data_IF_267888701170
#
_entry.id   IF_267888701170
#
_cell.length_a   1.000
_cell.length_b   1.000
_cell.length_c   1.000
_cell.angle_alpha   90.00
_cell.angle_beta   90.00
_cell.angle_gamma   90.00
#
_symmetry.space_group_name_H-M   'P 1'
#
loop_
_entity.id
_entity.type
_entity.pdbx_description
1 polymer ?
#
# COMPACT_ATOMS: atom_id res chain seq x y z
N UNK A 1 89.68 -22.04 24.06
CA UNK A 1 88.71 -21.36 24.62
C UNK A 1 87.89 -20.69 23.25
N UNK A 2 86.07 -20.57 23.81
CA UNK A 2 85.38 -21.28 22.29
C UNK A 2 84.99 -20.36 21.65
N UNK A 3 84.24 -20.83 20.59
CA UNK A 3 84.10 -19.80 19.63
C UNK A 3 82.24 -19.72 19.07
N UNK A 4 81.38 -19.40 19.77
CA UNK A 4 79.80 -19.19 19.61
C UNK A 4 79.72 -18.67 18.08
N UNK A 5 79.36 -20.07 17.51
CA UNK A 5 78.40 -19.88 16.56
C UNK A 5 77.37 -19.98 17.09
N UNK A 6 75.94 -19.23 16.23
CA UNK A 6 75.03 -19.64 16.27
C UNK A 6 74.15 -20.23 15.52
N UNK A 7 73.19 -21.48 15.47
CA UNK A 7 72.67 -22.37 14.67
C UNK A 7 71.76 -21.48 14.18
N UNK A 8 71.63 -21.19 12.61
CA UNK A 8 70.51 -20.89 11.85
C UNK A 8 69.14 -22.03 12.51
N UNK A 9 68.18 -21.79 12.53
CA UNK A 9 66.86 -22.27 13.19
C UNK A 9 65.96 -21.85 11.21
N UNK A 10 65.60 -22.72 11.06
CA UNK A 10 65.25 -22.28 9.69
C UNK A 10 63.47 -22.36 10.14
N UNK A 11 63.26 -21.55 10.37
CA UNK A 11 61.60 -21.76 10.63
C UNK A 11 60.97 -21.67 8.91
N UNK A 12 60.62 -22.94 8.06
CA UNK A 12 60.02 -23.48 7.34
C UNK A 12 58.46 -23.56 8.19
N UNK A 13 57.75 -22.29 8.68
CA UNK A 13 56.31 -22.87 9.13
C UNK A 13 55.24 -22.35 8.05
N UNK A 14 55.10 -23.45 7.35
CA UNK A 14 53.30 -23.02 6.64
C UNK A 14 52.81 -21.90 6.58
N UNK A 15 52.97 -21.44 5.25
CA UNK A 15 51.61 -20.28 4.50
C UNK A 15 50.63 -21.09 4.03
N UNK A 16 49.99 -21.76 4.84
CA UNK A 16 48.84 -22.74 4.52
C UNK A 16 47.86 -21.35 5.14
N UNK A 17 46.98 -20.83 4.04
CA UNK A 17 46.13 -20.40 4.81
C UNK A 17 44.91 -21.10 5.02
N UNK A 18 44.38 -20.71 6.61
CA UNK A 18 43.39 -21.06 7.06
C UNK A 18 42.42 -19.90 6.34
N UNK A 19 41.89 -20.52 5.45
CA UNK A 19 40.45 -19.22 5.17
C UNK A 19 39.35 -20.02 6.20
N UNK A 20 38.17 -19.93 6.88
CA UNK A 20 37.50 -20.52 7.22
C UNK A 20 36.77 -21.81 6.51
N UNK A 21 37.50 -23.20 7.47
CA UNK A 21 36.71 -24.12 6.73
C UNK A 21 34.89 -24.29 6.61
N UNK A 22 34.56 -24.00 5.64
CA UNK A 22 33.50 -24.12 5.49
C UNK A 22 32.92 -25.07 6.14
N UNK A 23 31.42 -25.50 6.98
CA UNK A 23 31.38 -26.96 7.25
C UNK A 23 30.34 -27.03 6.66
N UNK A 24 30.25 -29.12 5.51
CA UNK A 24 29.70 -29.39 4.85
C UNK A 24 28.31 -29.61 5.19
N UNK A 25 26.71 -28.72 5.17
CA UNK A 25 25.88 -28.88 5.63
C UNK A 25 24.94 -29.65 4.09
N UNK A 26 24.24 -30.55 4.85
CA UNK A 26 22.92 -30.97 3.67
C UNK A 26 21.61 -30.45 3.78
N UNK A 27 20.73 -30.27 3.04
CA UNK A 27 19.53 -29.61 3.41
C UNK A 27 19.00 -30.41 2.20
N UNK A 28 17.90 -30.53 2.78
CA UNK A 28 16.81 -31.54 1.91
C UNK A 28 15.79 -30.65 1.72
N UNK A 29 15.96 -30.49 -0.19
CA UNK A 29 15.20 -29.34 -0.95
C UNK A 29 13.92 -29.87 -1.16
N UNK A 30 13.55 -31.34 -0.90
CA UNK A 30 12.19 -31.81 -1.36
C UNK A 30 11.14 -31.56 0.11
N UNK A 31 11.78 -32.12 1.39
CA UNK A 31 11.28 -31.29 2.40
C UNK A 31 11.08 -30.16 2.74
N UNK A 32 11.58 -29.09 2.02
CA UNK A 32 11.95 -27.80 1.45
C UNK A 32 10.44 -27.07 0.56
N UNK A 33 10.58 -28.47 -0.47
CA UNK A 33 9.46 -27.71 -1.38
C UNK A 33 8.16 -28.49 -0.69
N UNK A 34 7.83 -29.27 0.32
CA UNK A 34 7.08 -29.95 0.95
C UNK A 34 6.20 -28.94 2.06
N UNK A 35 7.79 -28.20 2.21
CA UNK A 35 6.90 -26.60 3.85
C UNK A 35 6.11 -25.68 2.95
N UNK A 36 5.06 -26.20 3.16
CA UNK A 36 3.66 -25.26 2.54
C UNK A 36 3.76 -23.67 3.07
N UNK A 37 4.82 -23.67 3.79
CA UNK A 37 5.01 -22.24 4.62
C UNK A 37 4.56 -21.07 3.41
N UNK A 38 2.90 -21.01 3.02
CA UNK A 38 2.35 -19.69 2.74
C UNK A 38 2.60 -18.78 4.07
N UNK A 39 3.32 -17.19 3.77
CA UNK A 39 2.92 -16.48 4.35
C UNK A 39 1.58 -15.82 4.55
N UNK A 40 1.05 -16.11 5.56
CA UNK A 40 -0.91 -15.70 5.90
C UNK A 40 -0.85 -14.34 5.46
N UNK A 41 -1.37 -14.46 4.41
CA UNK A 41 -1.77 -13.09 3.30
C UNK A 41 -2.48 -12.48 4.54
N UNK A 42 -2.37 -11.35 5.01
CA UNK A 42 -3.18 -10.36 5.68
C UNK A 42 -4.90 -10.72 5.74
N UNK A 43 -5.23 -11.00 6.45
CA UNK A 43 -6.69 -11.33 6.71
C UNK A 43 -7.52 -10.18 5.95
N UNK A 44 -7.06 -9.87 4.79
CA UNK A 44 -8.00 -8.76 4.15
C UNK A 44 -9.55 -9.57 4.08
N UNK A 45 -10.43 -8.90 5.75
CA UNK A 45 -12.04 -9.31 5.07
C UNK A 45 -12.41 -9.43 3.87
N UNK A 46 -12.57 -10.37 3.25
CA UNK A 46 -13.16 -9.99 1.65
C UNK A 46 -14.14 -9.27 1.55
N UNK A 47 -13.96 -7.82 0.93
CA UNK A 47 -15.01 -7.04 0.87
C UNK A 47 -15.86 -7.38 0.98
N UNK A 48 -17.02 -7.02 2.00
CA UNK A 48 -18.92 -7.73 2.29
C UNK A 48 -19.05 -7.65 0.74
N UNK A 49 -19.28 -9.11 0.29
CA UNK A 49 -19.64 -9.17 -1.18
C UNK A 49 -21.30 -8.98 -0.83
N UNK A 50 -21.49 -7.50 -0.66
CA UNK A 50 -23.16 -7.03 -0.69
C UNK A 50 -23.40 -6.24 -1.18
N UNK A 51 -23.92 -6.37 -2.39
CA UNK A 51 -24.98 -5.45 -3.09
C UNK A 51 -25.58 -4.41 -1.32
N UNK A 52 -24.96 -3.62 -1.63
CA UNK A 52 -25.53 -2.47 -0.42
C UNK A 52 -27.07 -2.22 -0.66
N UNK A 53 -28.12 -2.83 0.19
CA UNK A 53 -29.54 -3.14 0.66
C UNK A 53 -29.93 -1.91 -0.33
N UNK A 54 -30.71 -1.57 -1.17
CA UNK A 54 -31.53 -0.27 -1.99
C UNK A 54 -31.41 0.24 -0.54
N UNK A 55 -31.24 1.53 -0.66
CA UNK A 55 -31.70 2.36 0.66
C UNK A 55 -33.11 2.75 0.74
N UNK A 56 -34.11 1.90 1.57
CA UNK A 56 -35.19 2.54 1.55
C UNK A 56 -35.66 3.95 2.24
N UNK A 57 -36.23 4.80 1.99
CA UNK A 57 -36.12 5.94 2.83
C UNK A 57 -37.70 6.42 2.97
N UNK A 58 -37.88 5.89 3.70
CA UNK A 58 -39.66 6.28 4.41
C UNK A 58 -39.99 7.49 4.58
N UNK A 59 -40.34 8.58 3.57
CA UNK A 59 -40.74 9.76 4.16
C UNK A 59 -41.99 9.26 5.47
N UNK A 60 -42.03 9.95 6.23
CA UNK A 60 -43.05 9.99 7.55
C UNK A 60 -44.56 10.35 6.98
N UNK A 61 -45.55 9.98 6.75
CA UNK A 61 -46.65 10.50 6.44
C UNK A 61 -46.76 11.71 7.63
N UNK A 62 -47.18 12.97 7.02
CA UNK A 62 -47.80 13.98 7.91
C UNK A 62 -48.81 13.57 8.56
N UNK A 63 -49.70 13.67 9.63
CA UNK A 63 -50.85 13.32 9.98
C UNK A 63 -51.50 14.18 9.62
N UNK A 64 -53.03 14.40 9.02
CA UNK A 64 -54.16 14.52 9.04
C UNK A 64 -54.53 15.71 10.29
N UNK A 65 -54.70 17.25 10.22
CA UNK A 65 -54.72 17.75 10.86
C UNK A 65 -56.17 18.42 10.78
N UNK A 66 -57.40 18.36 11.41
CA UNK A 66 -58.07 19.31 10.92
C UNK A 66 -58.12 20.17 12.01
N UNK A 67 -58.35 21.80 11.16
CA UNK A 67 -58.28 23.01 12.94
C UNK A 67 -59.74 23.33 12.10
N UNK A 68 -60.56 23.30 13.07
CA UNK A 68 -61.66 24.19 13.38
C UNK A 68 -61.47 25.74 13.72
N UNK A 69 -61.58 26.80 13.06
CA UNK A 69 -61.58 28.28 13.30
C UNK A 69 -62.98 29.08 12.98
N UNK A 70 -63.92 29.36 13.55
CA UNK A 70 -64.94 30.08 13.86
C UNK A 70 -65.10 31.00 13.76
N UNK A 71 -63.56 31.98 14.62
CA UNK A 71 -62.98 33.10 14.58
C UNK A 71 -61.63 33.47 14.04
N UNK A 72 -61.58 34.90 13.68
CA UNK A 72 -60.27 35.28 13.05
C UNK A 72 -59.48 34.63 13.39
N UNK A 73 -59.38 34.93 15.14
CA UNK A 73 -58.44 34.32 16.03
C UNK A 73 -57.73 32.84 16.09
N UNK A 74 -58.62 32.30 15.41
CA UNK A 74 -58.39 30.67 15.58
C UNK A 74 -58.02 30.57 14.24
N UNK A 75 -58.55 31.20 13.32
CA UNK A 75 -57.79 31.46 11.72
C UNK A 75 -56.31 31.22 11.51
N UNK A 76 -56.07 32.23 12.27
CA UNK A 76 -54.12 32.69 12.38
C UNK A 76 -53.39 31.63 13.24
N UNK A 77 -53.86 31.47 14.30
CA UNK A 77 -53.40 30.13 15.07
C UNK A 77 -53.24 29.26 14.31
N UNK A 78 -54.00 28.43 13.34
CA UNK A 78 -54.08 27.85 12.37
C UNK A 78 -52.92 28.05 11.42
N UNK A 79 -53.19 28.96 10.83
CA UNK A 79 -52.27 29.21 9.83
C UNK A 79 -50.70 29.39 10.26
N UNK A 80 -50.67 29.53 11.58
CA UNK A 80 -49.03 29.56 12.26
C UNK A 80 -48.74 27.98 13.06
N UNK A 81 -49.91 27.15 13.07
CA UNK A 81 -49.07 25.75 13.08
C UNK A 81 -48.97 24.84 12.26
N UNK A 82 -49.87 25.47 10.82
CA UNK A 82 -49.46 25.20 9.43
C UNK A 82 -47.94 25.30 9.00
N UNK A 83 -47.79 26.73 9.17
CA UNK A 83 -46.48 26.98 8.97
C UNK A 83 -45.26 26.38 9.73
N UNK A 84 -45.47 25.89 10.84
CA UNK A 84 -44.21 25.59 11.57
C UNK A 84 -44.27 24.07 11.32
N UNK A 85 -44.95 23.25 10.86
CA UNK A 85 -45.30 22.07 10.53
C UNK A 85 -44.95 21.84 9.19
N UNK A 86 -44.74 22.67 8.48
CA UNK A 86 -44.15 23.09 6.84
C UNK A 86 -42.61 23.01 7.15
N UNK A 87 -42.38 24.28 7.91
CA UNK A 87 -41.02 24.27 8.37
C UNK A 87 -39.99 22.71 8.65
N UNK A 88 -40.87 21.90 9.82
CA UNK A 88 -40.66 20.66 9.79
C UNK A 88 -39.94 19.69 8.80
N UNK A 89 -41.42 19.45 8.39
CA UNK A 89 -41.88 19.01 7.19
C UNK A 89 -40.56 19.09 6.43
N UNK A 90 -40.28 20.10 5.46
CA UNK A 90 -39.03 20.66 4.57
C UNK A 90 -37.68 20.21 5.00
N UNK A 91 -37.48 20.58 6.54
CA UNK A 91 -36.22 20.22 7.14
C UNK A 91 -35.96 19.02 7.08
N UNK A 92 -37.19 18.05 7.70
CA UNK A 92 -36.63 16.61 7.70
C UNK A 92 -36.36 15.98 6.54
N UNK A 93 -37.74 16.54 5.25
CA UNK A 93 -37.22 15.82 3.41
C UNK A 93 -35.98 16.57 3.30
N UNK A 94 -35.11 17.53 3.24
CA UNK A 94 -34.29 17.88 2.78
C UNK A 94 -33.42 17.44 3.38
N UNK A 95 -32.89 17.18 4.97
CA UNK A 95 -32.41 16.31 5.87
C UNK A 95 -31.89 14.64 5.21
N UNK A 96 -32.51 14.12 5.18
CA UNK A 96 -33.30 12.50 4.57
C UNK A 96 -32.92 12.64 2.77
N UNK A 97 -32.85 13.45 2.23
CA UNK A 97 -32.80 13.55 0.88
C UNK A 97 -31.50 13.98 0.77
N UNK A 98 -30.57 14.53 1.84
CA UNK A 98 -29.27 15.24 1.49
C UNK A 98 -28.35 13.95 2.11
N UNK A 99 -29.24 13.52 2.61
CA UNK A 99 -28.01 12.09 3.40
C UNK A 99 -28.45 10.77 2.10
N UNK A 100 -29.37 10.65 1.43
CA UNK A 100 -29.00 9.90 0.31
C UNK A 100 -28.31 10.16 -0.98
N UNK A 101 -27.97 11.21 -1.38
CA UNK A 101 -27.74 11.77 -2.34
C UNK A 101 -25.92 11.55 -1.99
N UNK A 102 -25.36 11.96 -0.52
CA UNK A 102 -24.23 11.92 -0.13
C UNK A 102 -24.16 10.83 0.01
N UNK A 103 -24.52 9.76 0.31
CA UNK A 103 -24.46 8.24 0.31
C UNK A 103 -23.87 7.61 -1.29
N UNK A 104 -25.01 7.89 -2.34
CA UNK A 104 -24.48 7.78 -3.44
C UNK A 104 -23.53 8.50 -3.69
N UNK A 105 -22.71 9.30 -3.77
CA UNK A 105 -21.56 9.92 -4.10
C UNK A 105 -20.54 9.52 -3.36
N UNK A 106 -20.50 9.01 -2.01
CA UNK A 106 -19.83 8.32 -1.21
C UNK A 106 -19.44 7.00 -1.77
N UNK A 107 -20.28 5.91 -2.58
CA UNK A 107 -20.22 5.05 -3.00
C UNK A 107 -19.18 5.34 -4.56
N UNK A 108 -19.76 5.68 -4.91
CA UNK A 108 -19.10 6.59 -6.69
C UNK A 108 -17.67 6.88 -6.19
N UNK A 109 -17.49 7.73 -5.01
CA UNK A 109 -16.11 7.83 -4.34
C UNK A 109 -15.52 6.56 -4.52
N UNK A 110 -15.80 5.38 -3.66
CA UNK A 110 -15.37 3.73 -3.59
C UNK A 110 -14.64 3.26 -4.43
N UNK A 111 -15.80 3.23 -5.40
CA UNK A 111 -15.63 2.98 -7.11
C UNK A 111 -14.92 3.00 -7.67
N UNK A 112 -14.86 4.59 -7.89
CA UNK A 112 -13.60 5.71 -8.72
C UNK A 112 -12.35 5.20 -8.60
N UNK A 113 -12.15 4.95 -6.52
CA UNK A 113 -10.50 5.03 -6.11
C UNK A 113 -10.49 3.77 -5.83
N UNK A 114 -11.02 2.23 -5.99
CA UNK A 114 -10.82 0.99 -6.49
C UNK A 114 -10.81 1.01 -7.76
N UNK A 115 -11.03 1.43 -9.12
CA UNK A 115 -10.60 1.59 -10.27
C UNK A 115 -9.14 1.50 -10.71
N UNK A 116 -8.96 2.83 -9.72
CA UNK A 116 -7.39 3.36 -9.66
C UNK A 116 -6.53 2.50 -9.20
N UNK A 117 -6.73 1.35 -8.36
CA UNK A 117 -5.91 0.22 -7.83
C UNK A 117 -4.91 -0.18 -8.86
N UNK A 118 -5.53 -1.09 -9.83
CA UNK A 118 -4.69 -1.41 -11.01
C UNK A 118 -4.11 -0.81 -11.77
N UNK A 119 -4.39 0.47 -12.13
CA UNK A 119 -3.80 1.31 -12.18
C UNK A 119 -2.01 1.53 -11.82
N UNK A 120 -2.61 1.88 -10.41
CA UNK A 120 -1.73 2.10 -9.59
C UNK A 120 -0.40 0.87 -9.16
N UNK A 121 -0.94 -0.73 -8.86
CA UNK A 121 -0.21 -1.87 -9.32
C UNK A 121 0.39 -1.68 -9.97
N UNK A 122 0.29 -1.40 -11.41
CA UNK A 122 1.18 -1.65 -12.81
C UNK A 122 2.04 -0.63 -12.79
N UNK A 123 1.85 0.76 -12.51
CA UNK A 123 2.84 1.58 -12.15
C UNK A 123 4.20 1.67 -11.44
N UNK A 124 3.19 0.68 -10.26
CA UNK A 124 4.47 0.07 -9.40
C UNK A 124 5.29 -1.37 -9.46
N UNK A 125 4.50 -1.92 -10.71
CA UNK A 125 5.27 -3.30 -11.08
C UNK A 125 6.31 -2.78 -11.97
N UNK A 126 6.01 -1.56 -12.90
CA UNK A 126 6.81 -0.99 -13.55
C UNK A 126 8.29 -0.51 -13.33
N UNK A 127 7.93 0.16 -11.93
CA UNK A 127 9.20 1.26 -11.22
C UNK A 127 9.59 -0.26 -10.90
N UNK A 128 9.44 -1.25 -10.35
CA UNK A 128 10.09 -2.48 -9.84
C UNK A 128 11.30 -2.99 -10.79
N UNK A 129 10.50 -3.25 -11.81
CA UNK A 129 11.26 -4.18 -12.86
C UNK A 129 12.52 -2.66 -13.18
N UNK A 130 12.19 -1.43 -13.48
CA UNK A 130 13.18 -0.42 -13.94
C UNK A 130 13.98 -0.60 -12.62
N UNK A 131 13.83 -0.17 -11.37
CA UNK A 131 14.53 -0.46 -10.42
C UNK A 131 15.66 -1.99 -10.27
N UNK A 132 15.23 -3.11 -10.79
CA UNK A 132 15.93 -4.37 -10.68
C UNK A 132 16.94 -3.95 -11.93
N UNK A 133 16.26 -3.75 -12.97
CA UNK A 133 17.53 -3.63 -14.35
C UNK A 133 18.55 -2.45 -13.92
N UNK A 134 18.27 -1.05 -12.81
CA UNK A 134 18.77 -0.14 -12.76
C UNK A 134 19.83 -1.11 -11.61
N UNK A 135 19.47 -1.79 -10.75
CA UNK A 135 20.53 -2.58 -9.61
C UNK A 135 21.21 -3.44 -10.63
N UNK A 136 20.73 -3.86 -11.67
CA UNK A 136 21.59 -5.21 -12.45
C UNK A 136 22.95 -4.22 -13.19
N UNK A 137 22.32 -2.58 -13.09
CA UNK A 137 23.84 -1.71 -14.01
C UNK A 137 24.60 -1.34 -13.36
N UNK A 138 24.02 -1.11 -11.81
CA UNK A 138 25.04 -0.60 -10.51
C UNK A 138 25.70 -1.95 -10.04
N UNK A 139 25.41 -3.01 -10.00
CA UNK A 139 25.86 -4.56 -10.23
C UNK A 139 27.18 -4.56 -10.64
N UNK A 140 26.99 -4.75 -11.91
CA UNK A 140 27.76 -4.48 -12.82
C UNK A 140 29.02 -3.42 -12.88
N UNK A 141 28.94 -2.52 -12.98
CA UNK A 141 29.84 -1.13 -12.34
C UNK A 141 30.58 -1.37 -11.45
N UNK A 142 29.88 -1.38 -10.63
CA UNK A 142 30.05 -1.25 -8.74
C UNK A 142 30.81 -2.98 -8.72
N UNK A 143 30.49 -3.80 -8.95
CA UNK A 143 31.18 -5.21 -8.53
C UNK A 143 32.77 -5.62 -8.41
N UNK A 144 33.18 -5.10 -9.61
CA UNK A 144 34.65 -5.26 -9.61
C UNK A 144 35.62 -4.21 -8.92
N UNK A 145 34.84 -2.94 -8.90
CA UNK A 145 35.34 -1.93 -8.13
C UNK A 145 35.34 -2.55 -6.43
N UNK A 146 34.39 -3.01 -6.12
CA UNK A 146 34.41 -3.44 -4.65
C UNK A 146 35.10 -4.87 -4.52
N UNK A 147 35.37 -5.50 -5.44
CA UNK A 147 35.99 -6.86 -5.48
C UNK A 147 37.80 -6.31 -5.52
N UNK A 148 38.05 -5.19 -6.43
CA UNK A 148 39.64 -4.79 -6.38
C UNK A 148 39.82 -3.82 -5.31
N UNK A 149 38.99 -3.06 -4.51
CA UNK A 149 38.97 -2.55 -3.22
C UNK A 149 39.54 -3.82 -2.14
N UNK A 150 38.45 -4.58 -1.97
CA UNK A 150 38.67 -5.32 -1.05
C UNK A 150 39.96 -6.55 -1.09
N UNK A 151 40.78 -6.39 -2.20
CA UNK A 151 41.90 -7.11 -2.68
C UNK A 151 43.13 -5.99 -2.34
N UNK A 152 42.58 -5.33 -2.31
CA UNK A 152 44.19 -3.71 -1.77
C UNK A 152 43.59 -3.47 -0.49
N UNK A 153 42.86 -4.03 0.38
CA UNK A 153 42.92 -2.85 1.70
C UNK A 153 42.03 -4.12 2.79
N UNK A 154 41.54 -5.32 2.24
CA UNK A 154 40.81 -6.01 2.95
C UNK A 154 39.37 -6.43 3.26
N UNK A 155 38.69 -7.23 3.55
CA UNK A 155 37.44 -7.02 3.61
C UNK A 155 37.25 -7.71 5.02
N UNK A 156 36.36 -6.81 5.87
CA UNK A 156 35.91 -5.42 5.80
C UNK A 156 36.75 -4.44 5.57
N UNK A 157 36.47 -3.22 4.97
CA UNK A 157 37.33 -2.08 4.43
C UNK A 157 38.07 -1.08 6.05
N UNK A 158 38.66 -1.47 6.33
CA UNK A 158 39.35 -1.24 7.62
C UNK A 158 39.58 0.58 8.03
N UNK A 159 39.40 0.66 7.04
CA UNK A 159 39.80 2.53 7.07
C UNK A 159 38.92 3.22 5.76
N UNK A 160 37.43 3.03 5.94
CA UNK A 160 36.68 3.59 4.38
C UNK A 160 36.57 4.97 4.73
N UNK A 161 37.40 6.32 5.48
CA UNK A 161 37.73 7.56 5.47
C UNK A 161 38.71 7.83 5.12
N UNK A 162 39.63 6.66 4.36
CA UNK A 162 41.14 7.10 4.02
C UNK A 162 42.03 7.69 5.19
N UNK A 163 41.94 8.27 6.36
CA UNK A 163 42.66 8.80 6.97
C UNK A 163 43.89 8.41 7.40
N UNK A 164 44.52 7.16 7.27
CA UNK A 164 45.91 6.17 7.71
C UNK A 164 46.45 6.17 6.38
N UNK A 165 47.62 7.66 6.43
CA UNK A 165 48.20 7.44 5.19
C UNK A 165 49.41 6.43 5.52
N UNK A 166 49.92 5.81 4.29
CA UNK A 166 51.17 4.88 4.61
C UNK A 166 52.71 5.78 5.09
N UNK A 167 53.54 5.08 5.30
CA UNK A 167 54.81 6.19 5.83
C UNK A 167 55.39 6.59 4.03
N UNK A 168 55.76 7.26 3.83
CA UNK A 168 56.38 7.99 2.54
C UNK A 168 57.60 7.05 2.03
N UNK A 169 58.83 6.49 2.80
CA UNK A 169 59.37 5.54 2.51
C UNK A 169 58.79 4.11 1.88
N UNK A 170 57.41 3.91 1.81
CA UNK A 170 57.03 2.77 1.39
C UNK A 170 56.08 2.82 -0.14
N UNK A 171 57.29 2.87 -1.27
CA UNK A 171 56.06 3.19 -2.36
C UNK A 171 55.12 2.31 -2.79
N UNK A 172 55.21 1.36 -2.67
CA UNK A 172 53.72 0.10 -2.59
C UNK A 172 52.68 0.12 -1.67
N UNK A 173 53.24 0.96 -0.80
CA UNK A 173 52.07 0.74 0.26
C UNK A 173 51.35 2.55 -0.43
N UNK A 174 52.24 3.20 -0.42
CA UNK A 174 51.62 4.53 -1.05
C UNK A 174 50.52 4.44 -2.45
N UNK A 175 51.27 3.34 -3.54
CA UNK A 175 50.30 3.23 -4.61
C UNK A 175 48.68 2.66 -4.39
N UNK A 176 48.62 1.66 -3.42
CA UNK A 176 47.92 0.89 -3.14
C UNK A 176 47.10 1.70 -2.48
N UNK A 177 47.35 2.95 -1.43
CA UNK A 177 45.98 3.47 -1.30
C UNK A 177 45.85 4.44 -1.75
N UNK A 178 46.39 5.26 -3.21
CA UNK A 178 45.85 6.12 -3.91
C UNK A 178 45.01 4.89 -4.55
N UNK A 179 45.15 4.01 -4.91
CA UNK A 179 44.36 3.41 -5.85
C UNK A 179 43.37 3.02 -4.72
N UNK A 180 43.06 2.53 -3.67
CA UNK A 180 41.73 2.06 -2.72
C UNK A 180 41.30 4.05 -2.68
N UNK A 181 41.64 4.94 -2.45
CA UNK A 181 41.05 5.88 -2.17
C UNK A 181 40.24 6.65 -3.54
N UNK A 182 40.87 6.36 -4.59
CA UNK A 182 40.01 6.67 -5.95
C UNK A 182 39.10 5.80 -6.22
N UNK A 183 39.13 4.41 -5.67
CA UNK A 183 38.04 3.21 -5.75
C UNK A 183 36.45 3.59 -4.87
N UNK A 184 36.95 4.41 -3.55
CA UNK A 184 36.18 4.62 -2.98
C UNK A 184 35.11 5.90 -3.02
N UNK A 185 35.74 6.78 -3.85
CA UNK A 185 34.88 7.82 -4.87
C UNK A 185 34.54 7.47 -5.31
N UNK A 186 34.67 6.30 -6.78
CA UNK A 186 34.01 6.50 -7.19
C UNK A 186 32.48 4.92 -6.72
N UNK A 187 33.15 4.37 -6.07
CA UNK A 187 31.88 3.46 -5.54
C UNK A 187 31.10 4.60 -4.82
N UNK A 188 31.60 5.58 -4.32
CA UNK A 188 30.50 6.60 -3.62
C UNK A 188 29.53 7.36 -4.47
N UNK A 189 30.26 7.61 -6.07
CA UNK A 189 29.46 8.60 -6.72
C UNK A 189 28.77 7.60 -7.61
N UNK A 190 28.79 6.22 -7.86
CA UNK A 190 27.89 5.06 -8.56
C UNK A 190 26.37 4.95 -7.56
N UNK A 191 26.95 4.82 -6.01
CA UNK A 191 26.17 4.46 -4.99
C UNK A 191 25.13 6.09 -4.78
N UNK A 192 25.22 7.03 -4.80
CA UNK A 192 25.04 8.16 -5.14
C UNK A 192 23.78 8.13 -6.69
N UNK A 193 24.44 8.25 -7.40
CA UNK A 193 23.64 8.11 -8.74
C UNK A 193 22.61 7.11 -8.72
N UNK A 194 23.18 6.14 -8.41
CA UNK A 194 21.74 4.76 -8.26
C UNK A 194 20.93 5.13 -7.02
N UNK A 195 20.80 6.09 -6.52
CA UNK A 195 19.57 6.64 -5.52
C UNK A 195 19.19 7.85 -5.76
N UNK A 196 19.61 8.31 -6.56
CA UNK A 196 19.36 9.81 -7.26
C UNK A 196 18.04 8.86 -8.38
N UNK A 197 18.79 7.82 -9.42
CA UNK A 197 17.78 7.47 -10.09
C UNK A 197 16.15 6.56 -9.75
N UNK A 198 17.05 6.01 -8.50
CA UNK A 198 15.68 5.30 -7.58
C UNK A 198 14.50 6.25 -7.11
N UNK A 199 14.54 7.21 -6.42
CA UNK A 199 14.50 8.28 -6.33
C UNK A 199 13.41 9.06 -7.67
N UNK A 200 13.82 8.94 -8.11
CA UNK A 200 13.64 9.43 -9.78
C UNK A 200 11.87 8.72 -10.38
N UNK A 201 12.53 7.04 -10.48
CA UNK A 201 11.37 6.65 -10.74
C UNK A 201 9.90 6.21 -9.38
N UNK A 202 11.12 5.98 -8.43
CA UNK A 202 9.72 6.26 -7.03
C UNK A 202 8.56 7.27 -7.29
N UNK A 203 9.51 8.71 -7.14
CA UNK A 203 8.65 9.82 -7.71
C UNK A 203 7.76 9.75 -9.00
N UNK A 204 8.08 9.19 -9.69
CA UNK A 204 7.28 9.37 -11.11
C UNK A 204 5.88 8.31 -10.88
N UNK A 205 6.07 6.93 -10.61
CA UNK A 205 5.25 5.95 -10.28
C UNK A 205 4.14 6.62 -9.04
N UNK A 206 4.70 6.97 -7.85
CA UNK A 206 3.58 8.20 -7.34
C UNK A 206 3.02 9.06 -7.89
N UNK A 207 3.64 9.93 -8.77
CA UNK A 207 2.82 11.07 -9.12
C UNK A 207 1.89 10.92 -10.10
N UNK A 208 1.52 9.58 -10.84
CA UNK A 208 0.30 9.35 -12.10
C UNK A 208 -0.69 8.69 -11.57
N UNK A 209 -0.50 8.25 -10.13
CA UNK A 209 -2.08 7.74 -9.12
C UNK A 209 -2.41 8.86 -8.68
N UNK A 210 -1.65 10.07 -7.93
CA UNK A 210 -1.92 10.66 -7.05
C UNK A 210 -2.73 11.97 -7.89
N UNK A 211 -2.02 12.21 -8.93
CA UNK A 211 -2.55 13.39 -10.28
C UNK A 211 -4.07 12.68 -10.55
N UNK A 212 -4.12 11.76 -10.96
CA UNK A 212 -5.36 10.87 -10.88
C UNK A 212 -6.72 10.95 -9.88
N UNK A 213 -6.08 10.32 -8.51
CA UNK A 213 -6.59 10.62 -7.17
C UNK A 213 -7.20 11.71 -7.01
N UNK A 214 -6.39 13.01 -6.93
CA UNK A 214 -6.57 14.10 -7.31
C UNK A 214 -7.54 14.77 -8.08
N UNK A 215 -7.71 14.53 -8.68
CA UNK A 215 -9.00 15.01 -10.41
C UNK A 215 -9.85 14.02 -9.46
N UNK A 216 -10.21 12.86 -9.01
CA UNK A 216 -11.36 12.42 -8.78
C UNK A 216 -11.94 12.74 -7.85
N UNK A 217 -10.77 13.28 -6.42
CA UNK A 217 -11.54 13.56 -5.44
C UNK A 217 -12.08 15.15 -5.86
N UNK A 218 -11.68 16.03 -6.61
CA UNK A 218 -12.04 16.88 -7.16
C UNK A 218 -13.49 17.35 -7.44
N UNK A 219 -13.49 16.10 -8.72
CA UNK A 219 -14.82 15.81 -9.18
C UNK A 219 -16.04 15.16 -8.07
N UNK A 220 -15.46 14.96 -7.48
CA UNK A 220 -16.34 13.83 -6.33
C UNK A 220 -17.03 15.37 -5.40
N UNK A 221 -15.86 16.66 -5.11
CA UNK A 221 -16.19 17.17 -4.27
C UNK A 221 -17.37 18.17 -4.81
N UNK A 222 -17.57 18.69 -6.09
CA UNK A 222 -18.46 18.80 -7.01
C UNK A 222 -19.38 18.22 -6.84
N UNK A 223 -19.55 17.04 -7.45
CA UNK A 223 -20.95 16.54 -7.50
C UNK A 223 -21.47 16.15 -6.01
N UNK A 224 -20.49 16.07 -4.85
CA UNK A 224 -21.33 16.47 -3.28
C UNK A 224 -21.88 18.09 -3.13
N UNK A 225 -21.39 18.92 -4.14
CA UNK A 225 -22.06 20.38 -3.88
C UNK A 225 -23.44 20.29 -4.84
N UNK A 226 -23.33 19.82 -5.88
CA UNK A 226 -24.94 18.96 -6.99
C UNK A 226 -25.67 18.54 -6.09
N UNK A 227 -25.34 17.01 -5.78
CA UNK A 227 -26.29 16.47 -4.50
C UNK A 227 -26.67 17.53 -3.58
N UNK A 228 -26.45 17.99 -2.78
CA UNK A 228 -26.69 19.14 -1.95
C UNK A 228 -27.69 20.41 -2.08
N UNK A 229 -27.64 20.89 -3.32
CA UNK A 229 -28.04 21.47 -4.43
C UNK A 229 -29.37 20.96 -4.92
N UNK A 230 -29.57 19.85 -5.26
CA UNK A 230 -30.25 18.67 -5.46
C UNK A 230 -31.35 18.52 -4.34
N UNK A 231 -30.95 17.88 -3.50
CA UNK A 231 -31.75 17.29 -2.34
C UNK A 231 -32.45 18.87 -1.95
N UNK A 232 -32.23 20.13 -1.82
CA UNK A 232 -33.28 21.32 -1.54
C UNK A 232 -33.79 21.48 -2.73
N UNK A 233 -33.45 21.33 -4.07
CA UNK A 233 -34.77 22.12 -5.03
C UNK A 233 -35.63 20.85 -5.03
N UNK A 234 -35.60 19.25 -4.96
CA UNK A 234 -36.22 18.20 -4.71
C UNK A 234 -37.52 18.48 -3.62
N UNK A 235 -36.53 18.90 -2.14
CA UNK A 235 -37.68 19.30 -1.01
C UNK A 235 -38.76 20.26 -1.21
N UNK A 236 -37.91 21.47 -1.66
CA UNK A 236 -38.48 22.87 -2.29
C UNK A 236 -40.00 22.12 -3.18
N UNK A 237 -39.65 21.83 -4.37
CA UNK A 237 -40.53 21.39 -5.49
C UNK A 237 -41.49 20.56 -4.96
N UNK A 238 -41.27 19.67 -4.03
CA UNK A 238 -42.18 18.58 -3.09
C UNK A 238 -43.17 19.32 -2.46
N UNK A 239 -42.46 20.25 -1.58
CA UNK A 239 -43.26 21.34 -0.94
C UNK A 239 -44.16 22.35 -1.39
N UNK A 240 -43.84 22.51 -2.37
CA UNK A 240 -44.48 23.43 -3.61
C UNK A 240 -45.74 22.79 -4.03
N UNK A 241 -45.49 21.50 -4.40
CA UNK A 241 -46.89 20.92 -4.72
C UNK A 241 -47.69 20.10 -3.78
N UNK A 242 -47.17 19.88 -2.43
CA UNK A 242 -47.87 19.95 -1.70
C UNK A 242 -49.18 21.58 -0.98
N UNK A 243 -48.48 22.52 -1.72
CA UNK A 243 -49.01 23.71 -1.13
C UNK A 243 -50.29 23.87 -1.71
N UNK A 244 -50.36 24.08 -3.10
CA UNK A 244 -51.15 23.79 -4.09
C UNK A 244 -52.39 23.45 -3.64
N UNK A 245 -52.62 22.42 -3.04
CA UNK A 245 -53.65 21.66 -2.74
C UNK A 245 -54.54 22.29 -1.24
N UNK A 246 -53.33 23.08 -0.61
CA UNK A 246 -54.12 23.61 0.90
C UNK A 246 -54.41 24.85 0.41
N UNK A 247 -53.83 25.65 -0.07
CA UNK A 247 -54.31 27.21 -0.33
C UNK A 247 -55.65 27.29 -0.88
N UNK A 248 -56.15 26.32 -1.72
CA UNK A 248 -57.55 25.95 -2.58
C UNK A 248 -58.68 25.62 -1.37
N UNK A 249 -58.33 24.48 -0.36
CA UNK A 249 -59.11 24.13 0.50
C UNK A 249 -59.48 25.27 1.20
N UNK A 250 -58.66 26.02 1.85
CA UNK A 250 -58.89 26.78 2.76
C UNK A 250 -59.49 28.10 2.66
N UNK A 251 -59.71 28.73 0.94
CA UNK A 251 -60.56 29.81 0.20
C UNK A 251 -61.45 29.24 0.17
N UNK A 252 -62.08 27.72 0.46
CA UNK A 252 -63.66 27.21 -0.04
C UNK A 252 -64.62 26.91 1.02
N UNK A 253 -63.77 26.25 2.16
CA UNK A 253 -64.63 25.93 3.34
C UNK A 253 -64.33 26.83 4.61
N UNK A 254 -65.23 26.91 5.96
CA UNK A 254 -64.87 27.11 7.06
C UNK A 254 -64.00 26.02 8.25
N UNK A 255 -63.80 24.77 7.59
CA UNK A 255 -62.89 23.71 7.89
C UNK A 255 -62.38 23.79 6.70
N UNK A 256 -60.68 23.68 7.47
CA UNK A 256 -60.02 23.53 6.57
C UNK A 256 -59.24 21.51 6.79
N UNK A 257 -59.36 20.74 6.10
CA UNK A 257 -58.65 19.50 6.35
C UNK A 257 -57.30 19.23 5.75
N UNK A 258 -55.89 19.16 6.57
CA UNK A 258 -54.80 19.19 5.80
C UNK A 258 -55.10 17.73 5.36
N UNK A 259 -55.05 17.36 4.36
CA UNK A 259 -54.95 15.73 3.57
C UNK A 259 -53.33 15.01 4.09
N UNK A 260 -53.18 14.23 4.34
CA UNK A 260 -52.10 13.69 5.16
C UNK A 260 -51.87 13.23 3.85
N UNK A 261 -49.92 13.57 3.63
CA UNK A 261 -48.74 13.10 3.08
C UNK A 261 -48.99 11.62 3.23
N UNK A 262 -49.03 10.62 2.34
CA UNK A 262 -48.67 9.70 1.79
C UNK A 262 -47.46 8.89 2.21
N UNK A 263 -46.90 8.22 3.18
CA UNK A 263 -45.57 7.82 2.93
C UNK A 263 -44.94 7.51 1.82
N UNK A 264 -44.01 7.85 1.08
CA UNK A 264 -43.13 7.67 0.25
C UNK A 264 -41.87 6.96 0.56
N UNK A 265 -42.15 5.37 -0.13
CA UNK A 265 -40.67 4.91 -0.39
C UNK A 265 -39.83 5.32 -1.29
N UNK A 266 -38.44 6.29 -1.32
CA UNK A 266 -38.09 6.40 -2.31
C UNK A 266 -36.47 5.07 -2.26
N UNK A 267 -36.88 4.39 -3.40
CA UNK A 267 -36.11 3.22 -3.49
C UNK A 267 -34.76 3.36 -4.44
N UNK A 268 -33.62 3.70 -3.52
CA UNK A 268 -32.97 4.08 -4.73
C UNK A 268 -32.34 2.69 -5.29
N UNK A 269 -32.11 2.39 -6.58
CA UNK A 269 -31.94 1.19 -6.97
C UNK A 269 -30.84 0.58 -6.68
N UNK A 270 -30.48 -0.89 -6.39
CA UNK A 270 -29.32 -1.61 -5.79
C UNK A 270 -27.92 -1.50 -6.65
N UNK A 271 -27.39 -1.09 -6.28
CA UNK A 271 -25.92 -0.65 -6.97
C UNK A 271 -25.45 -1.92 -7.04
N UNK A 272 -24.59 -1.84 -8.01
CA UNK A 272 -24.16 -2.85 -8.55
C UNK A 272 -22.92 -3.03 -8.01
N UNK A 273 -22.66 -4.27 -7.32
CA UNK A 273 -20.99 -4.48 -5.82
C UNK A 273 -19.79 -4.16 -6.30
N UNK A 274 -18.85 -3.09 -6.09
CA UNK A 274 -18.01 -3.09 -6.36
C UNK A 274 -17.36 -3.85 -7.19
N UNK A 275 -16.34 -3.95 -7.99
CA UNK A 275 -15.54 -4.98 -9.12
C UNK A 275 -14.92 -5.49 -7.90
N UNK A 276 -14.85 -6.71 -7.84
CA UNK A 276 -13.84 -7.62 -7.08
C UNK A 276 -12.61 -7.05 -7.26
N UNK A 277 -11.94 -6.99 -6.18
CA UNK A 277 -10.11 -6.21 -6.22
C UNK A 277 -10.06 -7.91 -7.30
N UNK A 278 -9.10 -7.47 -8.57
CA UNK A 278 -8.47 -8.58 -8.81
C UNK A 278 -7.59 -9.64 -8.14
N UNK A 279 -7.95 -10.25 -7.81
CA UNK A 279 -7.67 -11.87 -7.44
C UNK A 279 -6.04 -11.21 -8.22
N UNK A 280 -5.16 -11.12 -6.56
CA UNK A 280 -3.71 -11.23 -7.26
C UNK A 280 -3.54 -12.73 -7.40
N UNK A 281 -3.44 -13.30 -8.66
CA UNK A 281 -3.15 -14.91 -8.49
C UNK A 281 -1.99 -15.17 -7.65
N UNK A 282 -2.35 -16.08 -6.95
CA UNK A 282 -1.54 -16.57 -5.62
C UNK A 282 0.08 -16.58 -6.43
N UNK A 283 1.13 -15.74 -5.92
CA UNK A 283 2.44 -16.02 -6.31
C UNK A 283 2.59 -17.60 -7.18
N UNK A 284 2.81 -18.17 -8.06
CA UNK A 284 2.65 -19.35 -8.33
C UNK A 284 3.91 -19.98 -7.54
N UNK A 285 3.19 -21.52 -7.32
CA UNK A 285 3.77 -22.67 -5.82
C UNK A 285 5.23 -22.25 -6.07
N UNK A 286 5.93 -22.36 -5.33
CA UNK A 286 7.31 -21.77 -4.72
C UNK A 286 8.43 -23.01 -5.43
N UNK A 287 9.10 -22.65 -6.80
CA UNK A 287 9.72 -24.24 -7.35
C UNK A 287 11.15 -24.27 -7.13
N UNK A 288 11.59 -25.56 -7.44
CA UNK A 288 12.91 -25.74 -7.18
C UNK A 288 13.99 -24.80 -7.30
N UNK A 289 13.77 -24.09 -8.38
CA UNK A 289 14.74 -22.98 -8.37
C UNK A 289 14.59 -22.10 -7.95
N UNK A 290 14.06 -21.26 -7.13
CA UNK A 290 13.95 -20.90 -6.01
C UNK A 290 13.85 -21.09 -5.12
N UNK A 291 13.83 -22.36 -4.27
CA UNK A 291 14.57 -22.52 -3.37
C UNK A 291 16.29 -23.20 -3.23
N UNK A 292 16.49 -23.19 -4.16
CA UNK A 292 17.96 -23.11 -4.10
C UNK A 292 18.75 -21.92 -4.54
N UNK A 293 18.12 -20.84 -5.14
CA UNK A 293 18.46 -19.60 -4.69
C UNK A 293 18.53 -19.06 -3.60
N UNK A 294 17.39 -19.15 -2.87
CA UNK A 294 17.37 -18.84 -1.32
C UNK A 294 18.42 -19.83 -0.51
N UNK A 295 18.37 -21.46 -0.62
CA UNK A 295 19.87 -22.09 -0.06
C UNK A 295 21.45 -21.35 -0.15
N UNK A 296 21.20 -20.93 -1.71
CA UNK A 296 22.87 -20.29 -1.74
C UNK A 296 22.62 -19.18 -0.96
N UNK A 297 21.61 -18.37 -0.53
CA UNK A 297 21.74 -17.06 -0.03
C UNK A 297 22.23 -17.36 1.42
N UNK A 298 21.57 -18.67 1.96
CA UNK A 298 21.67 -19.18 3.04
C UNK A 298 23.00 -19.37 3.85
N UNK A 299 23.42 -20.70 2.43
CA UNK A 299 24.87 -21.54 3.19
C UNK A 299 25.68 -19.69 2.92
N UNK A 300 25.85 -19.05 2.23
CA UNK A 300 26.87 -17.91 1.70
C UNK A 300 26.74 -16.81 3.19
N UNK A 301 25.15 -16.79 3.92
CA UNK A 301 25.26 -15.84 5.33
C UNK A 301 26.05 -16.39 6.57
N UNK A 302 25.71 -18.24 6.41
CA UNK A 302 26.27 -19.03 7.45
C UNK A 302 27.73 -19.06 7.48
N UNK A 303 28.54 -18.90 6.33
CA UNK A 303 29.96 -20.08 6.15
C UNK A 303 29.66 -21.06 5.69
N UNK A 304 28.46 -21.97 5.70
CA UNK A 304 28.41 -23.65 5.25
C UNK A 304 29.13 -23.73 3.26
N UNK A 305 29.29 -24.89 3.07
CA UNK A 305 29.70 -25.44 2.14
C UNK A 305 28.36 -26.23 1.99
N UNK A 306 27.43 -26.85 0.96
CA UNK A 306 26.58 -27.61 0.49
C UNK A 306 27.49 -28.89 -0.13
N UNK A 307 26.48 -29.79 1.10
CA UNK A 307 26.81 -31.09 0.44
C UNK A 307 26.19 -31.53 -0.34
N UNK A 308 26.55 -33.14 -0.99
CA UNK A 308 25.84 -33.51 -2.11
C UNK A 308 24.60 -34.64 -1.02
N UNK A 309 24.74 -35.13 -0.07
CA UNK A 309 24.28 -36.06 0.61
C UNK A 309 24.28 -35.88 1.91
N UNK A 310 23.13 -36.32 2.70
CA UNK A 310 23.41 -36.23 4.31
C UNK A 310 24.41 -37.14 4.82
N UNK A 311 25.26 -38.30 4.28
CA UNK A 311 26.08 -38.69 4.70
C UNK A 311 27.78 -37.67 3.97
N UNK A 312 27.54 -37.06 3.76
CA UNK A 312 28.52 -35.80 3.35
C UNK A 312 29.06 -34.43 4.10
N UNK A 313 27.80 -34.00 4.74
CA UNK A 313 27.65 -32.85 5.58
C UNK A 313 26.27 -33.22 6.56
N UNK A 314 26.50 -32.56 7.88
CA UNK A 314 25.74 -31.97 8.95
C UNK A 314 23.98 -31.87 8.29
N UNK A 315 22.70 -32.46 8.55
CA UNK A 315 21.89 -32.01 8.47
C UNK A 315 21.17 -30.81 8.83
N UNK A 316 21.07 -29.72 8.08
CA UNK A 316 20.36 -29.01 8.64
C UNK A 316 19.16 -28.07 7.66
N UNK A 317 18.83 -28.91 7.41
CA UNK A 317 17.07 -29.12 6.75
C UNK A 317 16.55 -28.00 7.49
N UNK A 318 16.16 -28.24 9.02
CA UNK A 318 14.71 -27.68 10.13
C UNK A 318 15.21 -26.19 10.55
N UNK A 319 16.91 -25.99 9.97
CA UNK A 319 17.32 -24.88 10.30
C UNK A 319 17.47 -23.87 8.86
N UNK A 320 17.60 -24.44 8.07
CA UNK A 320 17.27 -23.39 6.52
C UNK A 320 16.25 -23.31 6.47
N UNK A 321 14.52 -24.26 6.88
CA UNK A 321 13.42 -23.87 7.13
C UNK A 321 13.11 -22.84 7.97
N UNK A 322 13.13 -22.62 9.41
CA UNK A 322 13.45 -21.47 10.17
C UNK A 322 13.86 -20.54 9.53
N UNK A 323 15.12 -20.27 9.01
CA UNK A 323 15.72 -19.32 8.24
C UNK A 323 14.79 -18.69 7.44
N UNK A 324 14.04 -19.44 6.40
CA UNK A 324 13.18 -19.34 5.32
C UNK A 324 12.16 -18.26 5.97
N UNK A 325 11.47 -18.78 6.91
CA UNK A 325 10.59 -18.51 7.49
C UNK A 325 10.49 -16.88 8.23
N UNK A 326 11.88 -16.64 8.43
CA UNK A 326 11.92 -15.28 9.43
C UNK A 326 12.82 -14.52 7.96
N UNK A 327 13.28 -14.51 6.80
CA UNK A 327 13.94 -13.24 6.16
C UNK A 327 13.19 -13.39 4.89
N UNK A 328 11.95 -14.20 3.81
CA UNK A 328 11.75 -14.03 2.95
C UNK A 328 10.73 -13.14 3.70
N UNK A 329 10.14 -11.79 2.31
CA UNK A 329 9.33 -11.11 2.40
C UNK A 329 8.01 -12.00 2.20
N UNK A 330 6.79 -11.58 3.33
CA UNK A 330 5.77 -12.08 2.56
C UNK A 330 5.23 -11.46 1.90
N UNK A 331 4.24 -11.98 0.61
CA UNK A 331 3.85 -11.06 -0.51
C UNK A 331 3.07 -9.80 -0.40
#
# INVERSE_FOLDING_TARGET
MPRNRAPLLLVAAVLAGCGPRLEPVFVDLDAALQDEWRPKSPNVPAPPGTSDPPMVVQLPALAAKTVHGTEASGKSSAVALLRDNRIKAYRELERKLRAAYIAEVAQEEKRRIAALEPESASGKMKAAAEVDALMGQYAREAGWRKARLALLVGFPDPDPASERAPQASNAVAGSRFQEAKRLRVELAGLASKFQGDIREIERKAESLADERLTAVRVSLQERRAEAETRARREAATLLRNLNSDVGSALAEQEEASISALPGRTIVDPAWPGLPTTPKMDAPGGVDRTTIRRELAIWLAVRGYREAKSRSEGRDRTAEFLQWRRSHLPGP
#
